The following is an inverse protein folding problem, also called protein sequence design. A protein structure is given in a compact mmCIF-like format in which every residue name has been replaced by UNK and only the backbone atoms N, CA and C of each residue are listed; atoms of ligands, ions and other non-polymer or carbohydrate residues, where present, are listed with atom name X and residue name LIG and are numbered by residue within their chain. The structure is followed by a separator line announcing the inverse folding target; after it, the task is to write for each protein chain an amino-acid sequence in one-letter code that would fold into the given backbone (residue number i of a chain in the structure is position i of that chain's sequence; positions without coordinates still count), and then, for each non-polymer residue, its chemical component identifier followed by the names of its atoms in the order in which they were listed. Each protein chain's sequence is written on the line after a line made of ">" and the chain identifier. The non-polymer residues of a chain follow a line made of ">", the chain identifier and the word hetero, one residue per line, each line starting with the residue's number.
data_IF_993816101635
#
_entry.id   IF_993816101635
#
_cell.length_a   1.000
_cell.length_b   1.000
_cell.length_c   1.000
_cell.angle_alpha   90.00
_cell.angle_beta   90.00
_cell.angle_gamma   90.00
#
_symmetry.space_group_name_H-M   'P 1'
#
loop_
_entity.id
_entity.type
_entity.pdbx_description
1 polymer ?
#
# COMPACT_ATOMS: atom_id res chain seq x y z
N UNK A 1 4.19 2.77 12.92
CA UNK A 1 3.20 2.61 13.74
C UNK A 1 2.60 1.76 13.74
N UNK A 2 2.07 1.00 14.84
CA UNK A 2 1.34 -0.38 14.57
C UNK A 2 -0.38 -0.32 15.38
N UNK A 3 -0.54 -1.04 13.90
CA UNK A 3 -2.42 -1.05 14.15
C UNK A 3 -2.52 -2.46 14.58
N UNK A 4 -3.76 -2.77 15.50
CA UNK A 4 -4.35 -3.88 15.68
C UNK A 4 -5.98 -3.80 15.80
N UNK A 5 -7.23 -4.77 15.37
CA UNK A 5 -8.26 -4.61 16.38
C UNK A 5 -8.34 -5.18 17.33
N UNK A 6 -7.51 -5.95 18.08
CA UNK A 6 -7.14 -7.02 18.82
C UNK A 6 -5.90 -6.35 19.85
N UNK A 7 -6.54 -5.49 20.77
CA UNK A 7 -5.59 -4.50 22.03
C UNK A 7 -5.29 -5.69 22.69
N UNK A 8 -5.63 -6.62 23.39
CA UNK A 8 -4.97 -7.50 24.41
C UNK A 8 -4.15 -8.32 23.32
N UNK A 9 -3.75 -8.57 22.53
CA UNK A 9 -2.68 -9.68 21.94
C UNK A 9 -1.93 -8.41 21.65
N UNK A 10 -2.14 -6.88 21.10
CA UNK A 10 -1.10 -6.15 21.17
C UNK A 10 -0.23 -5.65 22.64
N UNK A 11 -1.00 -5.71 23.50
CA UNK A 11 -0.32 -5.77 24.88
C UNK A 11 0.60 -6.68 25.19
N UNK A 12 -0.09 -8.11 25.00
CA UNK A 12 0.82 -9.27 25.35
C UNK A 12 1.64 -9.37 24.08
N UNK A 13 2.07 -8.52 23.22
CA UNK A 13 3.04 -8.19 22.43
C UNK A 13 4.01 -7.59 22.37
N UNK A 14 3.87 -6.59 23.43
CA UNK A 14 4.61 -5.58 23.26
C UNK A 14 5.69 -6.06 25.41
N UNK A 15 4.80 -6.17 25.79
CA UNK A 15 4.91 -6.95 27.35
C UNK A 15 6.18 -7.73 26.93
N UNK A 16 5.71 -9.00 25.90
CA UNK A 16 6.74 -9.79 26.15
C UNK A 16 7.99 -9.62 24.96
N UNK A 17 8.38 -8.41 24.49
CA UNK A 17 8.95 -7.49 23.82
C UNK A 17 9.33 -8.23 22.13
N UNK A 18 8.24 -8.69 21.79
CA UNK A 18 8.61 -9.90 20.70
C UNK A 18 9.08 -9.08 19.41
N UNK A 19 8.52 -7.83 19.24
CA UNK A 19 9.09 -6.67 18.45
C UNK A 19 10.61 -6.70 18.53
N UNK A 20 11.51 -6.73 19.21
CA UNK A 20 12.60 -6.83 19.03
C UNK A 20 13.64 -7.91 19.63
N UNK A 21 12.91 -9.29 19.19
CA UNK A 21 13.15 -10.78 19.79
C UNK A 21 14.02 -11.03 18.15
N UNK A 22 15.25 -10.93 17.98
CA UNK A 22 15.82 -11.35 16.26
C UNK A 22 15.49 -12.58 16.11
N UNK A 23 14.99 -13.78 17.09
CA UNK A 23 14.91 -15.46 16.30
C UNK A 23 13.33 -15.52 16.20
N UNK A 24 12.54 -14.59 16.58
CA UNK A 24 10.94 -14.28 16.38
C UNK A 24 11.11 -13.39 14.95
N UNK A 25 12.12 -12.45 14.90
CA UNK A 25 11.93 -11.53 13.67
C UNK A 25 12.47 -12.35 12.33
N UNK A 26 13.68 -12.83 12.38
CA UNK A 26 14.34 -13.71 11.58
C UNK A 26 13.21 -14.87 11.37
N UNK A 27 12.25 -15.70 12.41
CA UNK A 27 11.97 -16.78 11.57
C UNK A 27 10.18 -16.06 11.27
N UNK A 28 9.69 -14.39 10.99
CA UNK A 28 8.71 -13.67 10.57
C UNK A 28 9.12 -13.62 9.67
N UNK A 29 10.44 -13.12 8.78
CA UNK A 29 10.93 -12.46 7.90
C UNK A 29 10.96 -14.07 6.83
N UNK A 30 11.19 -15.28 7.11
CA UNK A 30 10.88 -16.31 6.53
C UNK A 30 9.91 -16.65 6.08
N UNK A 31 8.81 -16.16 7.67
CA UNK A 31 7.67 -16.52 6.94
C UNK A 31 6.41 -15.73 5.80
N UNK A 32 6.94 -14.65 5.87
CA UNK A 32 6.75 -13.74 4.75
C UNK A 32 6.69 -14.13 3.46
N UNK A 33 7.67 -15.06 3.32
CA UNK A 33 8.28 -15.33 1.68
C UNK A 33 8.20 -16.96 1.80
N UNK A 34 7.46 -17.67 2.52
CA UNK A 34 6.68 -19.13 2.72
C UNK A 34 5.09 -19.65 3.24
N UNK A 35 4.41 -19.97 2.84
CA UNK A 35 3.07 -20.29 3.28
C UNK A 35 3.37 -21.28 4.67
N UNK A 36 4.30 -21.35 5.28
CA UNK A 36 4.72 -22.32 5.87
C UNK A 36 3.09 -22.39 7.20
N UNK A 37 2.78 -23.73 7.32
CA UNK A 37 1.80 -24.17 8.71
C UNK A 37 3.26 -24.59 9.67
N UNK A 38 3.34 -23.36 10.30
CA UNK A 38 5.22 -23.84 10.96
C UNK A 38 4.49 -24.01 12.45
N UNK A 39 4.45 -25.64 12.62
CA UNK A 39 4.34 -26.50 13.78
C UNK A 39 4.67 -25.07 15.26
N UNK A 40 3.63 -25.09 15.97
CA UNK A 40 3.61 -24.38 16.97
C UNK A 40 4.68 -24.21 18.11
N UNK A 41 5.11 -25.07 17.76
CA UNK A 41 5.94 -25.82 19.08
C UNK A 41 7.27 -25.09 19.78
N UNK A 42 8.00 -24.26 19.16
CA UNK A 42 9.50 -23.58 19.12
C UNK A 42 9.91 -22.48 19.95
N UNK A 43 8.40 -21.41 19.60
CA UNK A 43 8.46 -19.94 20.10
C UNK A 43 8.02 -19.61 21.04
N UNK A 44 8.15 -18.66 22.05
CA UNK A 44 7.40 -18.06 22.90
C UNK A 44 6.49 -17.66 22.49
N UNK A 45 6.23 -16.75 21.16
CA UNK A 45 5.35 -16.09 20.34
C UNK A 45 4.44 -17.40 19.79
N UNK A 46 4.52 -18.47 19.82
CA UNK A 46 3.54 -19.37 19.31
C UNK A 46 2.12 -19.75 20.30
N UNK A 47 3.00 -19.55 21.58
CA UNK A 47 1.80 -19.69 22.74
C UNK A 47 0.91 -18.43 22.71
N UNK A 48 1.44 -17.18 22.47
CA UNK A 48 0.86 -16.02 22.01
C UNK A 48 -0.27 -16.23 20.92
N UNK A 49 -0.12 -16.60 19.75
CA UNK A 49 -0.86 -16.99 18.35
C UNK A 49 -1.82 -18.38 18.80
N UNK A 50 -1.26 -18.93 19.65
CA UNK A 50 -2.58 -20.24 20.21
C UNK A 50 -3.48 -19.34 21.06
N UNK A 51 -2.98 -18.57 22.04
CA UNK A 51 -4.20 -18.06 22.44
C UNK A 51 -5.06 -17.14 22.47
N UNK A 52 -4.73 -16.56 21.31
CA UNK A 52 -5.66 -15.93 20.42
C UNK A 52 -6.38 -16.56 19.25
N UNK A 53 -5.94 -17.33 18.85
CA UNK A 53 -6.67 -18.11 17.92
C UNK A 53 -5.78 -17.50 16.66
N UNK A 54 -4.64 -17.52 16.34
CA UNK A 54 -3.90 -16.33 15.39
C UNK A 54 -3.35 -17.66 14.22
N UNK A 55 -3.23 -18.65 14.35
CA UNK A 55 -2.85 -19.73 13.91
C UNK A 55 -2.50 -19.74 12.48
N UNK A 56 -4.08 -19.73 11.76
CA UNK A 56 -3.97 -18.96 10.27
C UNK A 56 -3.41 -17.67 9.79
N UNK A 57 -2.35 -17.57 9.50
CA UNK A 57 -1.97 -16.35 9.02
C UNK A 57 -1.03 -16.35 7.53
N UNK A 58 -1.24 -14.91 6.84
CA UNK A 58 -0.19 -14.40 6.09
C UNK A 58 -0.16 -13.19 6.38
N UNK A 59 0.72 -12.16 5.31
CA UNK A 59 1.49 -10.64 5.12
C UNK A 59 1.16 -10.41 3.86
N UNK A 60 1.02 -8.93 3.68
CA UNK A 60 1.67 -8.30 2.49
C UNK A 60 2.55 -7.34 2.95
N UNK A 61 4.02 -7.12 2.64
CA UNK A 61 4.98 -6.35 2.80
C UNK A 61 5.19 -5.06 1.74
N UNK A 62 4.80 -3.94 1.95
CA UNK A 62 5.33 -3.09 0.58
C UNK A 62 6.89 -2.22 1.64
N UNK A 63 7.67 -2.40 0.48
CA UNK A 63 9.25 -1.81 0.83
C UNK A 63 8.92 -0.40 0.52
N UNK A 64 9.53 0.86 1.22
CA UNK A 64 9.19 2.15 1.09
C UNK A 64 10.40 2.57 1.00
N UNK A 65 11.52 3.13 0.21
CA UNK A 65 13.08 3.36 0.49
C UNK A 65 13.51 3.52 1.70
N UNK A 66 13.41 4.30 2.73
CA UNK A 66 13.82 4.22 4.44
C UNK A 66 13.47 3.34 5.52
N UNK A 67 11.67 2.81 4.93
CA UNK A 67 10.69 2.19 5.67
C UNK A 67 10.13 1.04 4.98
N UNK A 68 9.46 0.07 5.95
CA UNK A 68 8.35 -1.01 5.26
C UNK A 68 7.21 -0.93 5.79
N UNK A 69 6.06 -1.12 5.04
CA UNK A 69 4.48 -1.08 5.53
C UNK A 69 4.38 -2.88 5.77
N UNK A 70 3.97 -3.37 7.14
CA UNK A 70 3.40 -4.60 6.62
C UNK A 70 1.75 -4.66 7.40
N UNK A 71 0.98 -5.71 6.44
CA UNK A 71 -0.27 -5.58 6.89
C UNK A 71 0.02 -7.61 7.02
N UNK A 72 -0.48 -7.70 8.02
CA UNK A 72 -0.65 -9.07 8.41
C UNK A 72 -2.31 -9.08 8.74
N UNK A 73 -2.71 -10.53 8.58
CA UNK A 73 -4.34 -10.82 8.44
C UNK A 73 -4.13 -12.54 9.31
N UNK A 74 -4.61 -12.41 10.08
CA UNK A 74 -5.09 -13.81 10.92
C UNK A 74 -6.22 -14.03 11.18
N UNK A 75 -6.60 -15.43 11.40
CA UNK A 75 -7.91 -16.08 11.51
C UNK A 75 -7.31 -17.31 12.63
N UNK A 76 -8.67 -18.00 12.85
CA UNK A 76 -8.48 -19.82 13.48
C UNK A 76 -8.40 -20.36 12.83
N UNK A 77 -7.78 -21.41 13.08
CA UNK A 77 -7.80 -22.61 12.33
C UNK A 77 -8.82 -23.31 12.23
N UNK A 78 -9.86 -23.14 12.65
CA UNK A 78 -10.89 -23.83 12.61
C UNK A 78 -12.15 -23.14 11.50
N UNK A 79 -11.70 -21.89 10.84
CA UNK A 79 -12.09 -21.64 9.65
C UNK A 79 -11.42 -21.96 8.78
N UNK A 80 -11.70 -22.86 7.73
CA UNK A 80 -11.52 -22.95 6.35
C UNK A 80 -11.43 -21.65 5.51
N UNK A 81 -10.20 -20.99 6.09
CA UNK A 81 -10.32 -19.08 5.47
C UNK A 81 -9.93 -19.04 4.43
N UNK A 82 -11.38 -18.85 3.36
CA UNK A 82 -11.24 -19.03 2.14
C UNK A 82 -10.59 -17.65 1.60
N UNK A 83 -9.88 -16.43 2.36
CA UNK A 83 -9.08 -15.48 2.33
C UNK A 83 -7.77 -15.08 1.89
N UNK A 84 -7.68 -16.03 3.65
CA UNK A 84 -6.13 -15.73 3.68
C UNK A 84 -4.69 -16.14 3.21
N UNK A 85 -5.22 -16.85 2.53
CA UNK A 85 -4.15 -16.93 1.06
C UNK A 85 -4.86 -17.11 -0.25
N UNK A 86 -5.42 -15.51 -0.49
CA UNK A 86 -5.49 -15.00 -1.47
C UNK A 86 -4.71 -13.91 -1.52
N UNK A 87 -3.61 -13.45 -2.02
CA UNK A 87 -2.79 -12.62 -1.97
C UNK A 87 -3.62 -11.53 -2.38
N UNK A 88 -4.21 -11.50 -3.97
CA UNK A 88 -4.70 -10.64 -4.49
C UNK A 88 -5.50 -9.53 -3.70
N UNK A 89 -7.16 -10.46 -3.06
CA UNK A 89 -7.51 -9.63 -2.38
C UNK A 89 -7.01 -8.86 -1.30
N UNK A 90 -5.91 -9.52 -0.52
CA UNK A 90 -5.06 -9.01 0.52
C UNK A 90 -4.43 -7.73 -0.17
N UNK A 91 -4.00 -7.33 -1.10
CA UNK A 91 -3.33 -6.62 -1.89
C UNK A 91 -4.13 -5.41 -2.00
N UNK A 92 -5.63 -5.88 -2.78
CA UNK A 92 -6.81 -4.75 -2.75
C UNK A 92 -7.15 -4.25 -1.59
N UNK A 93 -7.49 -5.11 -0.57
CA UNK A 93 -7.88 -4.49 0.94
C UNK A 93 -6.42 -3.61 1.34
N UNK A 94 -5.14 -3.68 1.04
CA UNK A 94 -4.46 -2.87 1.58
C UNK A 94 -4.39 -1.77 1.01
N UNK A 95 -4.51 -1.49 -0.26
CA UNK A 95 -4.76 -0.40 -1.00
C UNK A 95 -6.44 0.28 -0.45
N UNK A 96 -7.34 -0.16 -0.54
CA UNK A 96 -8.72 0.10 -0.07
C UNK A 96 -8.50 0.76 1.32
N UNK A 97 -7.85 -0.08 2.68
CA UNK A 97 -7.65 0.33 3.69
C UNK A 97 -6.45 1.39 3.92
N UNK A 98 -5.66 2.07 3.02
CA UNK A 98 -4.91 2.89 2.62
C UNK A 98 -5.72 4.61 2.15
N UNK A 99 -6.17 3.49 1.51
CA UNK A 99 -7.06 4.61 0.40
C UNK A 99 -7.91 5.13 1.87
N UNK A 100 -9.24 4.68 2.54
CA UNK A 100 -9.93 4.97 4.11
C UNK A 100 -9.41 5.55 5.03
N UNK A 101 -8.18 5.29 5.41
CA UNK A 101 -7.37 5.59 6.40
C UNK A 101 -6.51 6.91 6.21
N UNK A 102 -5.93 7.04 4.92
CA UNK A 102 -5.28 8.25 4.80
C UNK A 102 -5.41 9.08 5.85
N UNK A 103 -6.66 9.65 6.32
CA UNK A 103 -6.50 10.51 7.33
C UNK A 103 -6.66 10.62 8.29
N UNK A 104 -6.54 9.56 8.82
CA UNK A 104 -6.13 9.07 10.15
C UNK A 104 -4.68 8.70 10.24
N UNK A 105 -3.61 8.19 9.08
CA UNK A 105 -2.60 7.66 9.17
C UNK A 105 -1.84 8.70 8.61
N UNK A 106 -1.23 9.40 9.45
CA UNK A 106 0.04 10.37 9.37
C UNK A 106 1.42 9.98 9.68
N UNK A 107 1.70 9.46 8.56
CA UNK A 107 3.15 8.62 8.32
C UNK A 107 4.32 9.67 8.55
N UNK A 108 4.24 11.19 8.12
CA UNK A 108 4.90 12.24 8.68
C UNK A 108 5.12 12.90 9.82
N UNK A 109 4.46 12.02 10.99
CA UNK A 109 4.81 12.24 12.60
C UNK A 109 5.33 11.04 13.03
N UNK A 110 6.95 11.61 13.18
CA UNK A 110 7.83 10.04 13.15
C UNK A 110 7.14 9.97 14.91
N UNK A 111 6.67 10.84 15.54
CA UNK A 111 6.23 10.20 17.04
C UNK A 111 5.00 9.28 16.99
N UNK A 112 4.69 8.90 16.00
CA UNK A 112 3.87 8.42 15.26
C UNK A 112 3.60 5.97 14.98
N UNK A 113 5.41 6.92 14.47
CA UNK A 113 6.13 5.18 14.19
C UNK A 113 7.31 4.98 15.00
N UNK A 114 7.25 3.72 14.62
CA UNK A 114 8.03 2.74 15.42
C UNK A 114 9.29 2.45 14.98
N UNK A 115 10.17 2.00 15.30
CA UNK A 115 11.35 1.90 15.44
C UNK A 115 12.24 0.44 16.02
N UNK A 116 12.34 -0.19 14.51
CA UNK A 116 13.21 -1.66 14.76
C UNK A 116 14.51 -1.41 14.30
N UNK A 117 15.47 -2.59 14.87
CA UNK A 117 16.73 -2.81 14.04
C UNK A 117 16.47 -4.35 13.01
N UNK A 118 15.24 -4.56 12.79
CA UNK A 118 15.50 -5.54 12.14
C UNK A 118 15.46 -5.19 10.36
N UNK A 119 16.20 -6.02 9.62
CA UNK A 119 15.93 -6.05 7.98
C UNK A 119 14.98 -7.05 7.77
N UNK A 120 14.57 -6.76 6.72
CA UNK A 120 13.55 -7.78 5.99
C UNK A 120 13.95 -8.44 4.69
N UNK A 121 14.08 -9.26 4.28
CA UNK A 121 14.27 -9.56 3.05
C UNK A 121 12.83 -9.28 1.95
N UNK A 122 13.42 -8.89 0.83
CA UNK A 122 12.31 -8.56 -0.38
C UNK A 122 11.60 -10.20 -1.22
N UNK A 123 10.88 -9.61 -1.57
CA UNK A 123 9.98 -10.99 -2.68
C UNK A 123 8.90 -10.65 -3.80
N UNK A 124 8.80 -11.90 -4.28
CA UNK A 124 8.08 -11.53 -5.78
C UNK A 124 6.70 -12.61 -5.84
N UNK A 125 5.43 -12.09 -6.73
CA UNK A 125 3.91 -12.93 -6.50
C UNK A 125 3.73 -14.23 -7.24
N UNK A 126 2.63 -14.95 -6.81
CA UNK A 126 1.40 -14.91 -7.51
C UNK A 126 0.34 -16.07 -7.26
N UNK A 127 -0.83 -15.79 -7.76
CA UNK A 127 -2.09 -16.55 -8.05
C UNK A 127 -3.24 -16.61 -7.01
N UNK A 128 -4.34 -16.99 -7.68
CA UNK A 128 -5.63 -16.54 -7.57
C UNK A 128 -6.47 -17.28 -7.44
N UNK A 129 -8.15 -17.33 -6.70
CA UNK A 129 -9.29 -17.74 -6.71
C UNK A 129 -10.58 -17.57 -6.26
N UNK A 130 -11.82 -17.23 -6.43
CA UNK A 130 -12.89 -16.70 -6.04
C UNK A 130 -13.47 -15.58 -5.07
N UNK A 131 -13.72 -14.61 -5.34
CA UNK A 131 -13.73 -13.39 -4.68
C UNK A 131 -14.79 -12.97 -5.18
N UNK A 132 -16.04 -12.44 -5.79
CA UNK A 132 -16.66 -11.58 -6.29
C UNK A 132 -17.43 -10.77 -5.32
N UNK A 133 -17.86 -11.35 -4.06
CA UNK A 133 -18.78 -10.40 -3.49
C UNK A 133 -17.89 -9.51 -2.73
N UNK A 134 -17.03 -9.79 -1.95
CA UNK A 134 -16.11 -9.13 -0.89
C UNK A 134 -15.30 -7.86 -2.29
N UNK A 135 -14.97 -8.34 -3.40
CA UNK A 135 -14.44 -7.67 -4.18
C UNK A 135 -14.52 -6.17 -4.34
N UNK A 136 -16.45 -6.34 -4.94
CA UNK A 136 -17.36 -5.12 -4.67
C UNK A 136 -17.19 -4.34 -3.45
N UNK A 137 -17.00 -5.13 -2.60
CA UNK A 137 -17.31 -3.90 -1.35
C UNK A 137 -15.85 -3.21 -0.88
N UNK A 138 -14.67 -3.60 -1.53
CA UNK A 138 -13.31 -2.85 -1.02
C UNK A 138 -12.97 -2.53 -2.00
N UNK A 139 -13.64 -2.39 -3.28
CA UNK A 139 -13.65 -1.34 -4.69
C UNK A 139 -13.38 0.10 -4.46
N UNK A 140 -12.16 1.06 -4.53
CA UNK A 140 -11.92 2.10 -4.78
C UNK A 140 -12.04 2.79 -5.89
N UNK A 141 -12.99 3.98 -6.05
CA UNK A 141 -13.48 4.89 -7.00
C UNK A 141 -12.43 5.53 -7.23
N UNK A 142 -11.07 5.06 -7.15
CA UNK A 142 -10.08 5.95 -7.34
C UNK A 142 -8.43 5.33 -7.97
N UNK A 143 -7.92 5.05 -8.80
CA UNK A 143 -6.59 4.65 -9.02
C UNK A 143 -5.71 5.03 -8.55
N UNK A 144 -4.98 3.42 -7.60
CA UNK A 144 -3.69 3.80 -7.00
C UNK A 144 -2.64 3.75 -8.29
N UNK A 145 -1.53 4.85 -7.61
CA UNK A 145 -0.34 5.13 -8.14
C UNK A 145 0.93 5.18 -6.91
N UNK A 146 1.82 5.56 -7.68
CA UNK A 146 3.16 5.95 -6.36
C UNK A 146 3.70 7.14 -7.22
N UNK A 147 3.47 7.71 -6.09
CA UNK A 147 4.34 9.66 -6.10
C UNK A 147 5.49 9.68 -5.75
N UNK A 148 6.06 10.66 -5.44
CA UNK A 148 7.56 10.90 -4.59
C UNK A 148 7.38 10.97 -3.39
N UNK A 149 6.04 11.32 -2.90
CA UNK A 149 5.76 10.93 -1.51
C UNK A 149 5.03 9.76 -1.21
N UNK A 150 5.39 8.48 -1.92
CA UNK A 150 4.64 7.17 -1.44
C UNK A 150 3.64 7.16 -2.12
N UNK A 151 2.56 6.52 -1.99
CA UNK A 151 1.41 5.99 -2.60
C UNK A 151 0.25 7.01 -2.42
N UNK A 152 -0.45 7.16 -3.96
CA UNK A 152 -1.74 7.71 -4.08
C UNK A 152 -2.80 7.65 -4.77
N UNK A 153 -3.59 9.06 -5.12
CA UNK A 153 -4.86 8.20 -5.45
C UNK A 153 -5.32 8.91 -6.52
N UNK A 154 -5.47 8.90 -7.76
CA UNK A 154 -6.02 9.72 -8.84
C UNK A 154 -7.87 9.10 -8.78
N UNK A 155 -8.40 10.34 -8.75
CA UNK A 155 -9.64 10.45 -9.57
C UNK A 155 -9.98 9.65 -10.94
N UNK A 156 -11.16 9.02 -10.92
CA UNK A 156 -11.45 8.94 -12.42
C UNK A 156 -11.36 9.69 -13.68
N UNK A 157 -10.96 11.16 -12.96
CA UNK A 157 -11.08 12.28 -14.24
C UNK A 157 -9.22 12.59 -14.28
N UNK A 158 -8.77 12.88 -13.32
CA UNK A 158 -7.19 12.77 -13.14
C UNK A 158 -6.65 11.35 -13.45
N UNK A 159 -7.15 10.13 -13.13
CA UNK A 159 -6.76 8.86 -13.95
C UNK A 159 -7.11 9.45 -16.18
N UNK A 160 -7.50 9.78 -16.59
CA UNK A 160 -8.06 9.77 -17.94
C UNK A 160 -7.02 11.02 -18.44
N UNK A 161 -7.48 12.10 -17.68
CA UNK A 161 -6.28 13.28 -18.28
C UNK A 161 -4.85 12.48 -18.33
N UNK A 162 -4.32 12.31 -16.87
CA UNK A 162 -2.92 10.93 -17.18
C UNK A 162 -2.62 10.20 -18.02
N UNK A 163 -3.74 9.54 -18.55
CA UNK A 163 -3.32 8.46 -19.39
C UNK A 163 -3.57 9.38 -20.63
N UNK A 164 -4.14 10.37 -21.81
CA UNK A 164 -4.02 11.41 -22.43
C UNK A 164 -2.25 12.13 -22.30
N UNK A 165 -1.90 12.76 -21.55
CA UNK A 165 -0.66 13.17 -20.86
C UNK A 165 0.49 12.06 -21.15
N UNK A 166 0.30 10.95 -21.12
CA UNK A 166 1.44 9.58 -21.37
C UNK A 166 1.22 9.64 -23.14
N UNK A 167 0.15 10.17 -23.60
CA UNK A 167 0.05 9.90 -25.07
C UNK A 167 0.50 11.02 -25.43
N UNK A 168 1.18 11.67 -25.18
CA UNK A 168 1.32 12.97 -25.83
C UNK A 168 0.60 14.23 -25.89
N UNK A 169 -0.77 14.35 -25.78
CA UNK A 169 -1.60 15.21 -25.51
C UNK A 169 -1.35 16.13 -24.90
N UNK A 170 -1.68 17.61 -24.67
CA UNK A 170 -1.48 19.23 -24.16
C UNK A 170 -3.05 19.44 -23.65
N UNK A 171 -2.88 20.23 -22.71
CA UNK A 171 -4.30 20.30 -21.93
C UNK A 171 -5.81 21.07 -22.83
N UNK A 172 -4.58 21.51 -23.99
CA UNK A 172 -5.92 21.82 -24.81
C UNK A 172 -6.92 20.71 -25.59
N UNK A 173 -5.90 19.83 -26.02
CA UNK A 173 -6.49 18.61 -27.03
C UNK A 173 -6.91 17.87 -25.67
N UNK A 174 -6.38 17.85 -24.97
CA UNK A 174 -7.44 16.97 -23.77
C UNK A 174 -8.70 17.82 -23.32
N UNK A 175 -9.07 18.68 -23.56
CA UNK A 175 -10.41 19.52 -23.53
C UNK A 175 -11.11 19.18 -24.62
N UNK A 176 -10.62 19.52 -25.62
CA UNK A 176 -11.16 18.80 -26.87
C UNK A 176 -11.88 17.26 -27.05
N UNK A 177 -11.15 16.74 -26.17
CA UNK A 177 -11.27 14.82 -26.51
C UNK A 177 -12.29 14.49 -25.08
N UNK A 178 -11.89 15.17 -23.90
CA UNK A 178 -13.07 14.85 -23.02
C UNK A 178 -14.12 15.98 -22.67
N UNK A 179 -14.47 16.63 -24.35
CA UNK A 179 -15.36 17.84 -24.36
C UNK A 179 -15.78 18.55 -22.60
N UNK A 180 -14.47 19.13 -22.49
CA UNK A 180 -14.40 19.91 -21.11
C UNK A 180 -13.61 21.41 -20.88
N UNK A 181 -14.17 22.20 -20.28
CA UNK A 181 -13.00 23.54 -20.57
C UNK A 181 -11.78 23.78 -20.25
N UNK A 182 -10.78 23.80 -20.87
CA UNK A 182 -9.01 24.22 -20.72
C UNK A 182 -8.92 24.52 -19.25
N UNK A 183 -9.19 25.28 -18.68
CA UNK A 183 -9.46 25.36 -17.16
C UNK A 183 -9.52 24.54 -16.02
N UNK A 184 -10.77 23.61 -17.14
CA UNK A 184 -11.21 22.15 -15.84
C UNK A 184 -10.19 21.36 -15.98
N UNK A 185 -9.30 21.27 -17.28
CA UNK A 185 -8.11 20.65 -17.30
C UNK A 185 -6.85 20.59 -17.11
N UNK A 186 -6.81 21.92 -17.09
CA UNK A 186 -5.63 22.65 -15.85
C UNK A 186 -5.69 22.33 -14.41
N UNK A 187 -7.04 22.36 -13.97
CA UNK A 187 -7.17 22.15 -12.42
C UNK A 187 -7.23 20.48 -12.56
N UNK A 188 -7.43 19.47 -12.89
CA UNK A 188 -7.25 18.62 -13.01
C UNK A 188 -5.69 17.95 -13.39
N UNK A 189 -5.10 18.70 -14.12
CA UNK A 189 -3.61 18.14 -14.63
C UNK A 189 -2.43 19.09 -12.73
N UNK A 190 -3.20 20.11 -12.25
CA UNK A 190 -2.10 20.93 -10.98
C UNK A 190 -2.78 19.82 -10.07
N UNK A 191 -4.02 19.07 -9.81
CA UNK A 191 -3.92 18.62 -8.81
C UNK A 191 -3.51 17.09 -9.05
N UNK A 192 -3.14 16.24 -9.97
CA UNK A 192 -2.41 15.34 -10.64
C UNK A 192 -0.64 15.55 -10.05
N UNK A 193 0.15 16.83 -10.43
CA UNK A 193 1.40 17.26 -10.28
C UNK A 193 1.10 17.21 -8.23
N UNK A 194 0.89 17.79 -7.72
CA UNK A 194 0.26 17.87 -6.23
C UNK A 194 0.69 16.38 -6.03
N UNK A 195 -0.36 15.77 -6.66
CA UNK A 195 -0.20 14.39 -5.50
C UNK A 195 1.04 13.52 -6.02
N UNK A 196 1.39 13.36 -7.17
CA UNK A 196 2.70 13.06 -7.63
C UNK A 196 4.31 13.28 -7.45
N UNK A 197 4.26 15.18 -7.47
CA UNK A 197 5.07 15.21 -7.25
C UNK A 197 5.44 16.13 -6.28
N UNK A 198 6.82 15.87 -5.03
CA UNK A 198 6.95 16.97 -4.75
C UNK A 198 6.34 18.27 -4.90
N UNK A 199 5.80 19.17 -3.38
CA UNK A 199 5.37 20.11 -3.44
C UNK A 199 6.07 21.13 -3.67
N UNK A 200 7.08 21.13 -4.04
CA UNK A 200 8.18 22.62 -4.38
C UNK A 200 8.08 23.45 -5.49
N UNK A 201 7.69 24.51 -5.23
CA UNK A 201 7.13 25.89 -6.08
C UNK A 201 8.40 25.30 -7.33
N UNK A 202 7.64 24.44 -8.35
CA UNK A 202 8.22 24.35 -10.07
C UNK A 202 8.25 25.50 -10.93
N UNK A 203 9.12 26.37 -11.09
CA UNK A 203 9.02 27.48 -12.05
C UNK A 203 8.88 27.63 -12.78
N UNK A 204 8.43 28.14 -13.57
CA UNK A 204 7.26 28.89 -15.40
C UNK A 204 8.30 28.79 -15.92
N UNK A 205 9.47 27.77 -16.46
CA UNK A 205 10.13 27.65 -17.74
C UNK A 205 9.33 26.45 -18.77
N UNK A 206 9.90 26.81 -19.86
CA UNK A 206 10.01 25.94 -21.11
C UNK A 206 9.83 24.43 -20.63
N UNK A 207 11.65 24.37 -20.11
CA UNK A 207 12.53 23.13 -20.84
C UNK A 207 11.72 22.60 -19.10
N UNK A 208 11.00 23.04 -17.93
CA UNK A 208 10.75 22.28 -16.98
C UNK A 208 9.51 21.82 -17.07
N UNK A 209 8.69 22.44 -17.90
CA UNK A 209 7.45 21.55 -18.21
C UNK A 209 7.50 20.29 -19.08
N UNK A 210 8.74 20.08 -19.95
CA UNK A 210 9.12 19.03 -20.79
C UNK A 210 9.46 17.73 -18.99
N UNK A 211 10.48 18.62 -18.56
CA UNK A 211 11.07 17.86 -17.61
C UNK A 211 9.88 17.16 -16.70
N UNK A 212 8.69 18.01 -16.19
CA UNK A 212 7.71 17.38 -15.62
C UNK A 212 7.16 16.43 -15.97
N UNK A 213 6.56 16.76 -17.45
CA UNK A 213 5.70 15.80 -17.80
C UNK A 213 6.32 14.47 -18.33
N UNK A 214 7.84 13.82 -18.21
CA UNK A 214 8.58 12.90 -18.16
C UNK A 214 8.33 12.52 -17.50
N UNK A 215 8.74 13.26 -15.78
CA UNK A 215 8.67 13.01 -14.52
C UNK A 215 7.44 12.11 -14.18
N UNK A 216 5.89 13.03 -14.42
CA UNK A 216 4.82 12.44 -14.22
C UNK A 216 4.76 10.75 -14.70
N UNK A 217 5.17 10.85 -15.89
CA UNK A 217 4.90 9.83 -17.46
C UNK A 217 5.64 8.25 -16.34
N UNK A 218 7.15 8.66 -16.00
CA UNK A 218 7.98 7.86 -15.15
C UNK A 218 7.45 7.23 -14.04
N UNK A 219 6.61 7.92 -12.85
CA UNK A 219 6.05 7.59 -12.13
C UNK A 219 4.64 6.56 -12.07
N UNK A 220 3.41 7.17 -13.46
CA UNK A 220 1.92 6.37 -13.70
C UNK A 220 3.08 5.19 -14.41
N UNK A 221 3.65 4.81 -15.08
CA UNK A 221 4.20 3.85 -15.73
C UNK A 221 4.75 3.18 -14.74
N UNK A 222 5.27 3.66 -13.48
CA UNK A 222 5.95 2.61 -12.54
C UNK A 222 4.59 1.93 -12.07
N UNK A 223 3.84 2.61 -12.11
CA UNK A 223 2.58 1.84 -11.05
C UNK A 223 1.71 0.90 -11.49
N UNK A 224 2.02 0.86 -13.11
CA UNK A 224 1.24 0.12 -13.93
C UNK A 224 2.27 -1.43 -14.26
N UNK A 225 3.13 -1.38 -14.03
CA UNK A 225 4.27 -2.32 -14.18
C UNK A 225 4.39 -3.49 -12.85
#
# INVERSE_FOLDING_TARGET
>A
MYLTNNTQWLEDYFENNFLNNQDHNNKLALRFHSRDRVSSDELPIAALFSKYDLLLRTSVVEEVDEYFEAYSFAGSSHLQNKYIFKEDIMKKFVKYFKFNARKLINVCDSKKLFFSDFQFPTFNEQYSGQEKNFLKEIEIPHHHVFGENGDTFLSPREKQCMDLICEGMTSCEIAKILNLSSRTIESYVSNIKDKLLYPKRLTKGKSEKFAIRTRLVHLYTKSES
#
